data_IF_500170099906
#
_entry.id   IF_500170099906
#
_cell.length_a   1.000
_cell.length_b   1.000
_cell.length_c   1.000
_cell.angle_alpha   90.00
_cell.angle_beta   90.00
_cell.angle_gamma   90.00
#
_symmetry.space_group_name_H-M   'P 1'
#
loop_
_entity.id
_entity.type
_entity.pdbx_description
1 polymer ?
#
# COMPACT_ATOMS: atom_id res chain seq x y z
N UNK A 1 10.81 -16.38 -34.47
CA UNK A 1 11.22 -17.09 -32.59
C UNK A 1 10.56 -15.95 -32.37
N UNK A 2 9.49 -16.13 -31.38
CA UNK A 2 9.02 -15.06 -29.68
C UNK A 2 10.05 -15.07 -29.18
N UNK A 3 10.30 -13.22 -29.65
CA UNK A 3 10.77 -12.25 -28.62
C UNK A 3 11.35 -12.82 -27.65
N UNK A 4 12.75 -12.85 -27.13
CA UNK A 4 13.30 -13.17 -25.93
C UNK A 4 13.04 -11.92 -24.44
N UNK A 5 12.18 -10.89 -24.85
CA UNK A 5 12.19 -10.33 -23.60
C UNK A 5 10.38 -10.76 -23.03
N UNK A 6 10.62 -11.11 -21.81
CA UNK A 6 9.17 -10.97 -21.22
C UNK A 6 8.06 -10.21 -21.29
N UNK A 7 6.88 -10.10 -21.38
CA UNK A 7 6.01 -9.66 -21.83
C UNK A 7 5.55 -8.33 -20.86
N UNK A 8 6.13 -9.06 -19.17
CA UNK A 8 5.64 -7.82 -18.41
C UNK A 8 7.05 -6.84 -18.29
N UNK A 9 8.00 -7.35 -18.77
CA UNK A 9 9.30 -6.00 -18.87
C UNK A 9 8.73 -4.74 -20.27
N UNK A 10 7.40 -4.75 -20.78
CA UNK A 10 7.56 -4.06 -22.00
C UNK A 10 6.82 -2.67 -21.41
N UNK A 11 6.95 -1.56 -21.50
CA UNK A 11 7.07 -0.09 -20.76
C UNK A 11 5.22 0.07 -20.73
N UNK A 12 4.08 -0.80 -21.17
CA UNK A 12 2.97 -0.97 -21.09
C UNK A 12 2.63 -1.55 -19.97
N UNK A 13 3.60 -2.46 -19.41
CA UNK A 13 3.01 -3.10 -18.06
C UNK A 13 3.87 -3.11 -17.21
N UNK A 14 4.98 -1.17 -16.85
CA UNK A 14 5.38 -1.13 -15.77
C UNK A 14 4.98 -1.10 -14.72
N UNK A 15 3.61 -0.62 -14.42
CA UNK A 15 2.45 -0.84 -13.39
C UNK A 15 1.99 -2.18 -13.12
N UNK A 16 2.40 -3.40 -13.49
CA UNK A 16 2.33 -4.89 -12.83
C UNK A 16 3.81 -5.43 -12.97
N UNK A 17 4.95 -4.72 -12.69
CA UNK A 17 6.12 -4.83 -12.39
C UNK A 17 6.28 -4.95 -10.66
N UNK A 18 5.41 -4.22 -10.64
CA UNK A 18 5.05 -3.84 -8.65
C UNK A 18 4.31 -5.13 -7.90
N UNK A 19 5.27 -5.41 -6.98
CA UNK A 19 4.74 -6.59 -6.23
C UNK A 19 4.68 -6.36 -4.87
N UNK A 20 3.86 -6.69 -3.83
CA UNK A 20 3.30 -6.16 -2.37
C UNK A 20 4.13 -7.47 -1.83
N UNK A 21 4.90 -7.03 -0.85
CA UNK A 21 5.41 -8.90 -0.29
C UNK A 21 5.21 -8.17 1.36
N UNK A 22 6.00 -8.97 2.40
CA UNK A 22 5.94 -9.33 3.48
C UNK A 22 4.53 -9.04 4.64
N UNK A 23 3.72 -9.69 4.30
CA UNK A 23 2.16 -10.08 4.96
C UNK A 23 2.36 -10.27 6.54
N UNK A 24 3.38 -9.91 7.12
CA UNK A 24 3.09 -10.22 8.26
C UNK A 24 1.87 -9.62 9.13
N UNK A 25 1.62 -8.42 8.84
CA UNK A 25 0.46 -7.52 9.59
C UNK A 25 -0.79 -7.91 8.64
N UNK A 26 -0.74 -8.58 7.74
CA UNK A 26 -1.90 -8.86 6.74
C UNK A 26 -2.97 -9.40 7.94
N UNK A 27 -4.31 -9.00 7.95
CA UNK A 27 -5.34 -9.46 8.00
C UNK A 27 -6.96 -8.97 7.49
N UNK A 28 -7.75 -9.41 7.78
CA UNK A 28 -8.98 -9.10 7.58
C UNK A 28 -9.81 -8.08 7.89
N UNK A 29 -9.51 -6.72 6.89
CA UNK A 29 -9.70 -5.82 7.16
C UNK A 29 -10.50 -4.47 6.17
N UNK A 30 -10.73 -3.49 6.57
CA UNK A 30 -11.65 -2.56 6.06
C UNK A 30 -10.46 -1.99 4.77
N UNK A 31 -11.31 -1.71 3.40
CA UNK A 31 -10.35 -1.15 2.32
C UNK A 31 -10.19 0.20 2.55
N UNK A 32 -10.94 1.09 3.56
CA UNK A 32 -10.53 2.22 4.01
C UNK A 32 -9.26 2.26 5.04
N UNK A 33 -9.10 1.26 5.92
CA UNK A 33 -8.11 1.57 6.75
C UNK A 33 -6.72 1.33 6.19
N UNK A 34 -6.75 0.13 4.72
CA UNK A 34 -5.24 -0.18 3.56
C UNK A 34 -5.14 1.35 2.61
N UNK A 35 -6.35 1.98 2.55
CA UNK A 35 -5.65 3.92 2.09
C UNK A 35 -5.06 4.23 3.07
N UNK A 36 -5.58 4.44 3.70
CA UNK A 36 -5.20 5.22 5.46
C UNK A 36 -4.02 5.23 5.82
N UNK A 37 -3.80 3.71 6.07
CA UNK A 37 -2.23 3.35 6.43
C UNK A 37 -1.14 3.75 4.80
N UNK A 38 -1.24 3.28 3.52
CA UNK A 38 -1.06 3.53 2.48
C UNK A 38 -0.57 5.44 2.27
N UNK A 39 -1.71 6.13 2.28
CA UNK A 39 -1.37 7.31 1.99
C UNK A 39 -0.85 7.90 3.43
N UNK A 40 -0.67 7.37 4.59
CA UNK A 40 0.14 7.90 5.52
C UNK A 40 1.61 7.59 5.55
N UNK A 41 2.03 6.32 5.04
CA UNK A 41 3.30 6.09 4.39
C UNK A 41 3.75 7.03 3.92
N UNK A 42 3.20 7.41 2.87
CA UNK A 42 4.17 8.53 2.27
C UNK A 42 4.27 9.86 2.66
N UNK A 43 3.95 10.41 4.11
CA UNK A 43 4.96 11.07 5.08
C UNK A 43 6.01 10.85 5.63
N UNK A 44 6.62 9.57 5.55
CA UNK A 44 7.87 9.03 5.72
C UNK A 44 8.90 8.53 5.05
N UNK A 45 9.92 8.76 5.75
CA UNK A 45 11.41 8.11 4.55
C UNK A 45 12.25 7.73 5.74
N UNK A 46 11.93 6.11 6.12
CA UNK A 46 12.40 5.42 6.95
C UNK A 46 14.19 5.71 6.67
N UNK A 47 14.97 5.91 4.93
CA UNK A 47 16.06 5.93 4.61
C UNK A 47 16.68 7.22 5.25
N UNK A 48 15.74 8.04 6.08
CA UNK A 48 16.58 9.42 6.50
C UNK A 48 17.36 9.29 7.76
N UNK A 49 19.01 9.48 7.08
CA UNK A 49 19.82 8.81 8.58
C UNK A 49 19.28 9.46 9.73
N UNK A 50 18.87 10.72 10.04
CA UNK A 50 18.98 11.73 11.32
C UNK A 50 17.92 11.45 11.58
N UNK A 51 16.39 11.37 10.72
CA UNK A 51 15.16 11.43 10.99
C UNK A 51 13.88 10.99 10.72
N UNK A 52 14.41 9.02 10.74
CA UNK A 52 13.19 8.64 9.60
C UNK A 52 12.18 8.45 10.52
N UNK A 53 12.07 8.39 11.59
CA UNK A 53 10.54 9.09 12.21
C UNK A 53 10.18 9.61 12.11
N UNK A 54 10.67 11.19 11.55
CA UNK A 54 9.46 12.45 11.43
C UNK A 54 8.53 11.94 10.35
N UNK A 55 7.04 12.58 10.86
CA UNK A 55 6.28 12.23 9.45
C UNK A 55 6.41 14.07 8.75
N UNK A 56 6.91 14.24 7.37
CA UNK A 56 6.72 15.43 6.59
C UNK A 56 4.87 15.28 5.98
N UNK A 57 4.26 16.09 6.85
CA UNK A 57 2.74 16.16 6.36
C UNK A 57 2.69 16.86 5.10
N UNK A 58 3.78 17.37 4.30
CA UNK A 58 4.25 18.41 2.91
C UNK A 58 3.77 17.38 2.22
N UNK A 59 4.00 15.35 2.27
CA UNK A 59 4.03 14.91 1.37
C UNK A 59 3.26 13.56 1.42
N UNK A 60 1.86 13.93 2.15
CA UNK A 60 0.54 13.21 2.06
C UNK A 60 0.07 13.40 0.79
N UNK A 61 -0.86 12.51 0.10
CA UNK A 61 -0.98 12.70 -1.00
C UNK A 61 -1.97 14.01 -1.49
N UNK A 62 -2.37 14.28 -2.46
CA UNK A 62 -3.30 15.53 -2.51
C UNK A 62 -4.50 14.81 -2.82
N UNK A 63 -6.13 15.31 -2.42
CA UNK A 63 -6.95 14.60 -2.68
C UNK A 63 -7.30 14.26 -4.21
N UNK A 64 -6.64 14.91 -5.31
CA UNK A 64 -6.56 14.29 -6.79
C UNK A 64 -5.64 13.00 -6.91
N UNK A 65 -4.51 13.22 -6.04
CA UNK A 65 -3.72 11.92 -6.21
C UNK A 65 -4.34 10.50 -5.52
N UNK A 66 -4.92 11.17 -3.98
CA UNK A 66 -6.52 10.21 -3.54
C UNK A 66 -6.80 8.98 -4.37
N UNK A 67 -7.76 10.49 -5.25
CA UNK A 67 -8.65 9.80 -6.52
C UNK A 67 -8.32 9.31 -7.37
N UNK A 68 -7.59 9.18 -8.08
CA UNK A 68 -6.61 8.61 -8.64
C UNK A 68 -6.02 7.49 -8.46
N UNK A 69 -5.84 6.90 -6.88
CA UNK A 69 -5.26 5.77 -6.28
C UNK A 69 -6.39 5.08 -6.62
N UNK A 70 -7.46 5.44 -5.78
CA UNK A 70 -8.48 4.82 -5.74
C UNK A 70 -9.53 3.95 -6.48
N UNK A 71 -9.62 5.48 -7.56
CA UNK A 71 -9.99 4.84 -8.56
C UNK A 71 -9.45 3.69 -9.82
N UNK A 72 -8.00 3.48 -9.91
CA UNK A 72 -7.01 2.34 -9.99
C UNK A 72 -7.47 1.40 -9.91
N UNK A 73 -7.91 1.41 -8.25
CA UNK A 73 -8.17 0.22 -7.76
C UNK A 73 -9.31 -0.57 -7.83
N UNK A 74 -10.74 0.90 -8.24
CA UNK A 74 -11.90 -0.34 -8.29
C UNK A 74 -11.95 0.23 -10.13
N UNK A 75 -10.96 0.21 -10.41
CA UNK A 75 -11.24 -0.62 -12.29
C UNK A 75 -10.12 -1.34 -11.99
N UNK A 76 -9.63 -1.78 -11.34
CA UNK A 76 -8.55 -2.92 -11.31
C UNK A 76 -9.15 -3.94 -11.47
N UNK A 77 -9.09 -4.73 -12.49
CA UNK A 77 -9.97 -6.45 -12.80
C UNK A 77 -8.91 -7.38 -12.94
N UNK A 78 -9.29 -8.22 -11.67
CA UNK A 78 -7.83 -9.20 -12.12
C UNK A 78 -8.80 -10.45 -12.51
N UNK A 79 -7.72 -10.20 -13.55
CA UNK A 79 -8.24 -11.24 -14.61
C UNK A 79 -7.04 -12.39 -14.35
N UNK A 80 -7.72 -12.77 -13.08
CA UNK A 80 -6.62 -14.33 -12.86
C UNK A 80 -7.11 -15.21 -13.98
N UNK A 81 -5.52 -15.29 -14.33
CA UNK A 81 -4.64 -15.75 -15.58
C UNK A 81 -4.92 -17.57 -15.31
N UNK A 82 -6.12 -18.42 -15.46
CA UNK A 82 -6.05 -19.64 -15.40
C UNK A 82 -7.87 -20.01 -16.24
N UNK A 83 -8.79 -18.86 -15.99
CA UNK A 83 -9.94 -19.15 -16.74
C UNK A 83 -10.13 -17.53 -16.94
N UNK A 84 -9.75 -17.52 -18.43
CA UNK A 84 -10.08 -16.43 -18.91
C UNK A 84 -11.39 -15.95 -19.20
N UNK A 85 -11.91 -15.43 -18.38
CA UNK A 85 -13.53 -14.66 -18.60
C UNK A 85 -12.98 -13.52 -19.40
N UNK A 86 -12.42 -14.26 -20.67
CA UNK A 86 -12.87 -13.09 -21.89
C UNK A 86 -14.34 -13.40 -22.20
N UNK A 87 -15.29 -13.19 -21.42
CA UNK A 87 -16.81 -13.72 -21.30
C UNK A 87 -17.52 -12.78 -21.26
N UNK A 88 -16.53 -11.13 -22.14
CA UNK A 88 -17.55 -10.60 -23.00
C UNK A 88 -17.16 -10.55 -24.61
N UNK A 89 -17.18 -11.89 -24.70
CA UNK A 89 -17.00 -12.95 -26.36
C UNK A 89 -17.99 -12.41 -26.83
N UNK A 90 -18.47 -11.78 -27.68
CA UNK A 90 -19.77 -11.82 -28.57
C UNK A 90 -20.14 -13.14 -28.73
N UNK A 91 -21.27 -13.82 -28.48
CA UNK A 91 -21.13 -15.31 -29.06
C UNK A 91 -21.71 -14.90 -30.63
N UNK A 92 -20.48 -15.38 -31.21
CA UNK A 92 -20.95 -15.32 -32.49
C UNK A 92 -21.42 -16.40 -33.29
N UNK A 93 -22.89 -16.63 -33.15
CA UNK A 93 -22.99 -17.71 -33.87
C UNK A 93 -23.07 -17.08 -35.69
N UNK A 94 -23.01 -18.62 -36.19
CA UNK A 94 -22.36 -18.51 -37.55
C UNK A 94 -23.56 -18.24 -38.04
N UNK A 95 -23.69 -17.54 -39.06
CA UNK A 95 -25.10 -17.44 -40.03
C UNK A 95 -24.73 -18.06 -41.52
N UNK A 96 -25.78 -18.51 -41.91
CA UNK A 96 -25.31 -18.99 -43.05
C UNK A 96 -25.30 -18.18 -44.34
N UNK A 97 -24.24 -17.81 -45.15
CA UNK A 97 -24.48 -17.52 -46.59
C UNK A 97 -23.94 -16.40 -47.21
N UNK A 98 -23.17 -16.27 -47.97
CA UNK A 98 -22.27 -15.43 -49.05
C UNK A 98 -22.91 -14.05 -49.58
N UNK A 99 -23.21 -12.54 -49.11
CA UNK A 99 -23.64 -11.57 -49.86
C UNK A 99 -22.92 -10.91 -49.78
N UNK A 100 -22.11 -10.27 -50.79
CA UNK A 100 -21.51 -9.25 -51.42
C UNK A 100 -22.00 -7.75 -50.52
N UNK A 101 -21.23 -7.18 -49.90
CA UNK A 101 -21.11 -5.84 -49.64
C UNK A 101 -19.85 -4.97 -48.43
N UNK A 102 -19.30 -4.45 -49.65
CA UNK A 102 -18.20 -3.72 -49.21
C UNK A 102 -18.29 -2.57 -48.00
N UNK A 103 -17.28 -3.33 -46.76
CA UNK A 103 -17.27 -2.91 -44.94
C UNK A 103 -16.15 -1.67 -45.77
N UNK A 104 -16.50 -0.77 -45.41
CA UNK A 104 -16.00 0.51 -45.28
C UNK A 104 -15.41 0.29 -43.82
N UNK A 105 -13.91 0.19 -43.70
CA UNK A 105 -12.99 0.06 -41.85
C UNK A 105 -13.61 1.02 -41.00
N UNK A 106 -14.59 2.02 -41.03
CA UNK A 106 -14.54 2.81 -40.37
C UNK A 106 -16.54 2.94 -39.76
N UNK A 107 -16.66 1.98 -39.53
CA UNK A 107 -18.29 1.43 -38.76
C UNK A 107 -18.42 0.28 -38.15
N UNK A 108 -17.67 0.32 -36.77
CA UNK A 108 -17.58 -0.61 -35.84
C UNK A 108 -19.07 -0.84 -35.16
N UNK A 109 -19.61 0.42 -35.17
CA UNK A 109 -20.88 0.77 -34.31
C UNK A 109 -22.19 -0.29 -34.89
N UNK A 110 -22.04 -0.76 -36.18
CA UNK A 110 -23.12 -0.98 -37.34
C UNK A 110 -23.32 -2.69 -36.84
N UNK A 111 -22.62 -3.41 -35.89
CA UNK A 111 -22.15 -4.84 -35.98
C UNK A 111 -23.24 -5.20 -34.60
N UNK A 112 -24.17 -4.71 -34.15
CA UNK A 112 -25.14 -5.25 -32.86
C UNK A 112 -26.11 -6.28 -33.46
N UNK A 113 -26.53 -7.40 -32.68
CA UNK A 113 -26.95 -8.98 -33.16
C UNK A 113 -28.17 -8.00 -33.59
N UNK A 114 -28.74 -8.71 -34.62
CA UNK A 114 -30.29 -8.50 -34.89
C UNK A 114 -31.34 -9.84 -34.41
N UNK A 115 -31.82 -9.54 -33.15
CA UNK A 115 -32.64 -10.00 -32.45
C UNK A 115 -33.02 -9.97 -31.10
N UNK A 116 -32.44 -8.87 -30.50
CA UNK A 116 -33.15 -8.30 -29.08
C UNK A 116 -33.19 -7.01 -29.15
N UNK A 117 -34.65 -6.29 -28.68
CA UNK A 117 -35.02 -4.48 -28.41
C UNK A 117 -34.33 -4.14 -28.47
N UNK A 118 -33.29 -3.65 -29.90
CA UNK A 118 -32.98 -2.06 -29.52
C UNK A 118 -33.28 -1.57 -28.59
N UNK A 119 -32.82 -1.05 -27.22
CA UNK A 119 -32.72 0.37 -26.56
C UNK A 119 -31.82 1.32 -27.59
N UNK A 120 -32.44 1.90 -28.42
CA UNK A 120 -31.75 2.84 -29.26
C UNK A 120 -31.17 3.97 -27.92
N UNK A 121 -29.65 3.98 -27.40
CA UNK A 121 -29.15 4.53 -26.50
C UNK A 121 -28.43 3.32 -24.81
N UNK A 122 -28.59 2.67 -25.41
CA UNK A 122 -28.20 2.19 -23.94
C UNK A 122 -26.88 1.84 -23.95
N UNK A 123 -25.27 1.51 -24.72
CA UNK A 123 -24.84 1.87 -24.24
C UNK A 123 -23.85 2.49 -23.68
N UNK A 124 -24.26 3.49 -24.20
CA UNK A 124 -23.48 4.96 -23.58
C UNK A 124 -24.18 5.83 -22.30
N UNK A 125 -25.53 5.25 -21.82
CA UNK A 125 -26.28 5.27 -21.11
C UNK A 125 -25.79 4.42 -19.86
N UNK A 126 -25.06 3.66 -20.27
CA UNK A 126 -24.76 2.53 -19.66
C UNK A 126 -23.48 2.16 -18.57
N UNK A 127 -22.74 2.83 -19.92
CA UNK A 127 -21.06 3.31 -19.73
C UNK A 127 -20.86 4.84 -18.37
N UNK A 128 -22.00 5.84 -18.72
CA UNK A 128 -22.29 7.18 -18.00
C UNK A 128 -22.40 6.57 -16.75
N UNK A 129 -23.41 5.22 -16.54
CA UNK A 129 -24.34 4.92 -15.22
C UNK A 129 -23.01 4.49 -14.35
N UNK A 130 -22.15 3.34 -14.95
CA UNK A 130 -20.85 2.69 -14.54
C UNK A 130 -19.63 3.48 -14.11
N UNK A 131 -19.46 4.46 -15.25
CA UNK A 131 -18.51 5.62 -14.26
C UNK A 131 -19.06 6.12 -13.00
N UNK A 132 -20.03 6.84 -13.41
CA UNK A 132 -20.77 7.33 -12.13
C UNK A 132 -21.06 6.43 -10.42
N UNK A 133 -21.24 5.28 -10.93
CA UNK A 133 -21.15 4.22 -9.65
C UNK A 133 -19.69 4.63 -9.33
N UNK A 134 -18.79 4.50 -9.95
CA UNK A 134 -17.05 4.28 -9.89
C UNK A 134 -16.82 5.55 -9.02
N UNK A 135 -17.20 7.21 -9.59
CA UNK A 135 -16.51 8.17 -9.12
C UNK A 135 -17.66 8.10 -7.55
N UNK A 136 -18.67 8.00 -7.53
CA UNK A 136 -19.80 7.46 -6.40
C UNK A 136 -19.05 6.85 -5.37
N UNK A 137 -18.33 5.52 -5.95
CA UNK A 137 -17.18 4.34 -4.87
C UNK A 137 -16.26 5.17 -4.38
N UNK A 138 -15.36 6.20 -5.19
CA UNK A 138 -14.20 6.96 -5.24
C UNK A 138 -14.46 7.48 -4.01
N UNK A 139 -15.74 8.23 -3.87
CA UNK A 139 -16.08 9.27 -2.62
C UNK A 139 -16.22 8.57 -1.41
N UNK A 140 -16.84 7.53 -1.82
CA UNK A 140 -17.18 6.75 -0.67
C UNK A 140 -16.13 6.24 0.06
N UNK A 141 -14.94 5.74 -0.40
CA UNK A 141 -13.42 5.33 -0.05
C UNK A 141 -12.75 6.31 0.03
N UNK A 142 -12.71 7.46 -0.27
CA UNK A 142 -12.29 8.53 0.04
C UNK A 142 -12.45 9.34 1.78
N UNK A 143 -13.72 9.37 1.98
CA UNK A 143 -14.55 9.42 3.06
C UNK A 143 -14.22 8.16 3.96
N UNK A 144 -13.82 7.08 4.00
CA UNK A 144 -13.88 5.72 4.59
C UNK A 144 -12.34 5.89 5.35
N UNK A 145 -11.49 5.93 4.66
CA UNK A 145 -10.30 6.37 4.45
C UNK A 145 -9.60 7.34 5.32
N UNK A 146 -10.21 8.58 5.69
CA UNK A 146 -10.31 9.66 6.85
C UNK A 146 -10.38 9.06 8.09
N UNK A 147 -11.63 8.33 7.87
CA UNK A 147 -12.41 8.27 9.48
C UNK A 147 -10.88 7.17 9.87
N UNK A 148 -10.98 5.63 8.76
CA UNK A 148 -9.38 4.90 9.29
C UNK A 148 -8.37 5.44 9.89
N UNK A 149 -7.75 6.82 9.07
CA UNK A 149 -6.98 7.49 9.63
C UNK A 149 -6.43 7.40 11.07
N UNK A 150 -7.20 7.81 11.91
CA UNK A 150 -7.38 7.58 13.47
C UNK A 150 -6.81 6.69 13.90
N UNK A 151 -7.59 5.96 13.76
CA UNK A 151 -7.55 4.24 14.25
C UNK A 151 -5.95 3.70 13.61
N UNK A 152 -5.68 4.07 12.67
CA UNK A 152 -4.56 4.01 11.63
C UNK A 152 -3.17 3.98 12.30
N UNK A 153 -3.37 5.97 12.74
CA UNK A 153 -2.39 6.55 13.54
C UNK A 153 -1.91 5.91 15.21
N UNK A 154 -3.36 5.60 15.55
CA UNK A 154 -3.21 5.14 17.03
C UNK A 154 -2.81 3.28 17.33
N UNK A 155 -3.13 2.74 15.92
CA UNK A 155 -2.15 1.36 15.58
C UNK A 155 -0.84 1.62 15.89
N UNK A 156 -0.07 2.09 15.35
CA UNK A 156 1.12 2.40 14.83
C UNK A 156 1.65 3.03 16.17
N UNK A 157 1.23 4.06 16.97
CA UNK A 157 1.69 4.78 17.85
C UNK A 157 1.46 3.83 19.09
N UNK A 158 0.76 2.97 19.36
CA UNK A 158 1.16 1.75 20.71
C UNK A 158 1.95 0.52 19.95
N UNK A 159 2.47 0.22 18.54
CA UNK A 159 3.56 -0.54 17.83
C UNK A 159 4.21 0.24 18.45
N UNK A 160 4.93 1.34 17.99
CA UNK A 160 5.91 2.05 18.60
C UNK A 160 6.12 1.81 19.85
N UNK A 161 5.43 2.19 20.78
CA UNK A 161 5.37 2.18 22.24
C UNK A 161 5.64 0.58 22.40
N UNK A 162 5.41 -0.41 22.09
CA UNK A 162 5.29 -1.54 22.64
C UNK A 162 6.59 -1.86 22.03
N UNK A 163 7.36 -1.58 20.87
CA UNK A 163 8.74 -1.86 20.32
C UNK A 163 9.72 -0.85 21.36
N UNK A 164 9.67 0.14 21.67
CA UNK A 164 10.64 0.82 22.66
C UNK A 164 11.22 0.29 23.54
N UNK A 165 12.50 0.12 23.38
CA UNK A 165 13.47 -0.68 24.60
C UNK A 165 13.82 0.70 25.84
N UNK A 166 13.15 0.70 26.54
CA UNK A 166 13.25 1.72 27.81
C UNK A 166 14.12 0.72 28.69
N UNK A 167 15.25 1.22 28.75
CA UNK A 167 15.96 0.34 29.94
C UNK A 167 16.02 0.20 31.25
N UNK A 168 15.33 1.58 31.51
CA UNK A 168 14.66 1.80 32.99
C UNK A 168 13.71 1.04 33.51
N UNK A 169 12.78 1.07 32.53
CA UNK A 169 11.40 0.19 32.50
C UNK A 169 11.78 -1.42 32.11
N UNK A 170 12.78 -2.06 31.66
CA UNK A 170 13.24 -3.19 31.57
C UNK A 170 13.92 -3.64 33.43
N UNK A 171 14.82 -2.79 33.58
CA UNK A 171 14.64 -3.30 34.94
C UNK A 171 14.07 -2.84 35.80
N UNK A 172 12.62 -2.23 35.67
CA UNK A 172 11.95 -2.13 36.74
C UNK A 172 11.09 -3.26 36.66
N UNK A 173 10.73 -3.99 34.92
CA UNK A 173 9.73 -5.00 35.08
C UNK A 173 10.21 -6.47 35.54
N UNK A 174 12.14 -6.42 35.41
CA UNK A 174 12.60 -7.21 35.96
C UNK A 174 13.00 -7.60 37.47
N UNK A 175 12.50 -6.10 38.42
CA UNK A 175 12.00 -6.04 39.58
C UNK A 175 10.93 -6.56 40.17
N UNK A 176 9.86 -6.12 39.67
CA UNK A 176 8.86 -6.60 40.14
C UNK A 176 7.84 -8.03 39.51
N UNK A 177 8.66 -8.39 38.37
CA UNK A 177 8.39 -10.23 38.25
C UNK A 177 8.27 -10.94 39.66
N UNK A 178 7.18 -11.47 39.90
CA UNK A 178 7.20 -11.92 40.77
C UNK A 178 7.27 -13.71 40.65
N UNK A 179 7.82 -14.50 41.39
CA UNK A 179 8.20 -16.17 41.10
C UNK A 179 6.79 -16.95 41.22
N UNK A 180 6.03 -16.46 41.25
CA UNK A 180 4.68 -17.25 41.08
C UNK A 180 3.96 -16.91 39.63
N UNK A 181 4.34 -16.57 38.57
CA UNK A 181 3.82 -16.57 37.38
C UNK A 181 4.82 -17.58 36.55
N UNK A 182 5.27 -18.59 37.39
CA UNK A 182 5.84 -19.91 36.22
C UNK A 182 4.89 -20.20 35.13
N UNK A 183 4.30 -19.39 34.23
CA UNK A 183 3.77 -19.53 33.04
C UNK A 183 4.89 -21.20 32.33
N UNK A 184 4.20 -22.03 32.01
CA UNK A 184 4.87 -23.29 31.13
C UNK A 184 6.50 -22.97 30.47
N UNK A 185 7.20 -23.53 30.72
CA UNK A 185 8.66 -23.82 29.61
C UNK A 185 8.19 -23.73 28.59
N UNK A 186 7.04 -23.50 28.07
CA UNK A 186 6.86 -23.18 26.54
C UNK A 186 7.48 -22.20 25.82
N UNK A 187 8.59 -22.33 25.12
CA UNK A 187 9.30 -21.87 24.13
C UNK A 187 8.86 -20.43 23.74
N UNK A 188 8.14 -19.20 24.25
CA UNK A 188 7.57 -18.11 23.67
C UNK A 188 9.17 -18.04 23.29
N UNK A 189 9.26 -18.46 22.02
CA UNK A 189 10.20 -18.03 20.95
C UNK A 189 10.06 -16.29 21.51
N UNK A 190 11.60 -15.91 21.81
CA UNK A 190 11.54 -14.36 21.66
C UNK A 190 10.51 -13.22 20.54
N UNK A 191 9.94 -12.81 20.50
CA UNK A 191 9.55 -12.07 19.38
C UNK A 191 11.10 -11.47 19.11
N UNK A 192 11.04 -12.20 17.47
CA UNK A 192 12.30 -11.51 17.12
C UNK A 192 11.90 -10.33 16.62
N UNK A 193 12.83 -9.77 17.59
CA UNK A 193 13.23 -8.08 16.96
C UNK A 193 13.17 -8.43 15.30
N UNK A 194 12.36 -7.81 14.60
CA UNK A 194 11.51 -7.69 13.53
C UNK A 194 12.50 -6.99 12.70
N UNK A 195 13.89 -6.64 12.34
CA UNK A 195 14.89 -6.15 11.92
C UNK A 195 14.62 -5.95 10.10
N UNK A 196 14.13 -4.71 9.88
CA UNK A 196 13.17 -4.51 8.83
C UNK A 196 14.78 -4.82 7.35
N UNK A 197 15.71 -5.73 7.34
CA UNK A 197 16.22 -5.82 6.07
C UNK A 197 15.52 -5.39 4.99
N UNK A 198 16.36 -4.26 4.22
CA UNK A 198 16.16 -3.38 3.06
C UNK A 198 16.44 -4.65 1.98
N UNK A 199 16.20 -5.01 1.53
CA UNK A 199 16.85 -6.40 0.26
C UNK A 199 16.47 -5.06 -1.04
N UNK A 200 18.16 -4.54 -1.27
CA UNK A 200 18.32 -3.74 -2.21
C UNK A 200 19.47 -3.60 -2.97
N UNK A 201 20.00 -4.86 -3.34
CA UNK A 201 21.06 -5.03 -3.86
C UNK A 201 20.53 -5.06 -5.72
N UNK A 202 20.61 -3.66 -6.39
CA UNK A 202 20.46 -3.33 -7.14
C UNK A 202 21.83 -4.17 -8.23
N UNK A 203 21.80 -5.08 -9.06
CA UNK A 203 22.94 -5.90 -9.67
C UNK A 203 23.31 -4.68 -10.84
N UNK A 204 24.85 -4.26 -11.27
CA UNK A 204 25.26 -3.70 -12.21
C UNK A 204 26.57 -4.87 -13.02
N UNK A 205 25.72 -4.68 -13.82
CA UNK A 205 26.41 -6.05 -14.72
C UNK A 205 27.86 -5.02 -15.28
N UNK A 206 29.06 -6.03 -15.49
CA UNK A 206 30.13 -5.81 -16.18
C UNK A 206 30.70 -7.18 -16.69
N UNK A 207 31.05 -7.18 -18.04
CA UNK A 207 31.64 -9.04 -18.08
C UNK A 207 32.87 -9.00 -18.19
N UNK A 208 33.17 -10.29 -17.69
CA UNK A 208 34.45 -10.77 -18.30
C UNK A 208 35.86 -11.30 -17.30
N UNK A 209 35.79 -12.90 -17.50
CA UNK A 209 36.75 -14.22 -17.51
C UNK A 209 37.63 -14.23 -16.81
N UNK A 210 37.81 -15.03 -16.12
CA UNK A 210 38.76 -16.15 -15.93
C UNK A 210 39.73 -16.23 -14.89
N UNK A 211 39.93 -17.37 -14.00
CA UNK A 211 41.01 -17.89 -13.40
C UNK A 211 41.17 -18.40 -12.13
N UNK A 212 41.21 -19.13 -11.45
CA UNK A 212 42.04 -19.92 -10.44
C UNK A 212 42.02 -19.12 -8.83
N UNK A 213 42.39 -20.06 -7.67
CA UNK A 213 42.10 -20.54 -6.85
C UNK A 213 42.71 -20.10 -5.26
N UNK A 214 42.53 -20.45 -4.56
CA UNK A 214 42.85 -20.07 -2.95
C UNK A 214 43.73 -18.80 -2.83
N UNK A 215 42.70 -17.99 -1.48
CA UNK A 215 43.80 -17.81 -0.30
C UNK A 215 42.04 -16.74 0.16
N UNK A 216 42.54 -17.30 2.16
CA UNK A 216 41.93 -16.56 2.86
C UNK A 216 41.73 -15.37 2.97
N UNK A 217 41.10 -14.12 3.23
CA UNK A 217 41.10 -13.16 3.55
C UNK A 217 39.64 -12.91 4.58
N UNK A 218 40.03 -13.14 6.14
CA UNK A 218 39.03 -12.87 7.09
C UNK A 218 38.98 -11.22 6.95
N UNK A 219 37.66 -11.13 6.14
CA UNK A 219 37.07 -9.47 5.85
C UNK A 219 36.01 -9.23 7.51
N UNK A 220 37.04 -9.12 8.58
CA UNK A 220 36.62 -8.44 9.93
C UNK A 220 35.76 -6.74 8.90
N UNK A 221 34.42 -7.39 9.04
CA UNK A 221 33.21 -6.33 8.11
C UNK A 221 32.94 -5.94 9.79
N UNK A 222 33.68 -4.35 10.00
CA UNK A 222 33.30 -3.41 11.24
C UNK A 222 31.95 -3.19 10.65
N UNK A 223 31.63 -3.99 11.99
CA UNK A 223 29.90 -3.83 12.99
C UNK A 223 29.54 -2.25 12.76
N UNK A 224 29.03 -1.90 11.73
CA UNK A 224 28.33 -1.12 11.38
C UNK A 224 27.03 -1.29 12.56
N UNK A 225 27.18 0.22 13.61
CA UNK A 225 26.07 -0.06 14.76
C UNK A 225 25.15 0.48 13.76
N UNK A 226 24.49 -0.55 13.51
CA UNK A 226 23.25 -0.13 12.89
C UNK A 226 22.14 1.00 13.83
N UNK A 227 22.43 2.12 13.58
CA UNK A 227 21.85 3.44 14.01
C UNK A 227 20.34 2.14 14.85
N UNK A 228 19.92 2.15 15.95
CA UNK A 228 18.63 1.14 16.73
C UNK A 228 17.71 2.64 16.02
N UNK A 229 17.16 2.08 15.57
CA UNK A 229 15.49 2.81 15.28
C UNK A 229 14.94 3.27 16.49
N UNK A 230 14.86 4.98 17.46
CA UNK A 230 14.05 5.52 17.82
C UNK A 230 12.28 5.28 17.91
N UNK A 231 12.08 4.47 18.19
CA UNK A 231 10.37 3.42 18.11
C UNK A 231 9.82 4.76 19.61
N UNK A 232 10.76 5.54 20.22
CA UNK A 232 10.19 6.59 21.24
C UNK A 232 9.76 7.70 20.22
N UNK A 233 11.02 8.21 19.69
CA UNK A 233 10.42 9.09 18.85
C UNK A 233 9.62 9.14 17.80
N UNK A 234 9.58 7.91 17.12
CA UNK A 234 8.85 7.48 16.10
C UNK A 234 6.77 7.38 16.98
N UNK A 235 6.88 7.31 17.53
CA UNK A 235 5.44 7.08 18.52
C UNK A 235 4.90 8.28 18.89
N UNK A 236 6.12 9.00 19.80
CA UNK A 236 4.77 10.45 19.81
C UNK A 236 5.10 11.57 18.80
N UNK A 237 6.34 11.32 17.14
CA UNK A 237 5.78 12.06 16.22
C UNK A 237 4.28 11.45 15.35
N UNK A 238 4.36 10.27 15.54
CA UNK A 238 2.41 9.76 14.92
C UNK A 238 1.92 10.16 15.60
N UNK A 239 1.93 10.13 17.16
CA UNK A 239 0.86 10.16 18.18
C UNK A 239 0.55 12.41 17.72
N UNK A 240 1.02 12.82 17.12
CA UNK A 240 0.64 14.19 16.85
C UNK A 240 0.19 14.06 15.64
N UNK A 241 0.27 13.30 14.82
CA UNK A 241 -0.64 12.75 13.50
C UNK A 241 -1.83 12.73 14.07
N UNK A 242 -2.33 11.49 15.22
CA UNK A 242 -3.61 11.30 15.56
C UNK A 242 -4.09 12.19 16.20
N UNK A 243 -3.69 13.19 16.51
CA UNK A 243 -4.25 14.51 17.42
C UNK A 243 -4.85 15.24 16.58
N UNK A 244 -3.93 15.71 15.28
CA UNK A 244 -3.77 16.54 14.01
C UNK A 244 -5.49 15.82 13.44
N UNK A 245 -5.88 14.76 13.21
CA UNK A 245 -7.12 14.02 12.75
C UNK A 245 -8.17 14.08 13.90
N UNK A 246 -7.73 13.91 14.83
CA UNK A 246 -8.96 13.89 16.41
C UNK A 246 -9.68 15.54 15.58
N UNK A 247 -8.62 16.54 15.83
CA UNK A 247 -8.93 18.12 15.38
C UNK A 247 -9.22 18.53 14.20
N UNK A 248 -8.72 17.82 13.15
CA UNK A 248 -9.77 17.82 11.79
C UNK A 248 -11.03 17.40 11.92
N UNK A 249 -11.18 16.30 12.36
CA UNK A 249 -12.68 15.79 12.41
C UNK A 249 -13.78 16.16 13.17
N UNK A 250 -13.00 17.50 14.04
CA UNK A 250 -13.87 18.30 14.85
C UNK A 250 -14.08 16.92 16.55
N UNK A 251 -13.45 15.92 16.94
CA UNK A 251 -13.57 15.29 17.99
C UNK A 251 -13.03 15.53 18.81
N UNK A 252 -11.70 16.32 19.07
CA UNK A 252 -11.17 16.96 19.97
C UNK A 252 -11.37 18.97 19.50
N UNK A 253 -11.30 19.52 20.46
CA UNK A 253 -10.74 21.19 20.03
C UNK A 253 -9.78 21.27 20.43
N UNK A 254 -8.88 22.37 19.04
CA UNK A 254 -6.88 22.61 19.70
C UNK A 254 -7.05 23.14 20.78
N UNK A 255 -7.72 24.11 21.03
CA UNK A 255 -7.80 24.71 22.56
C UNK A 255 -7.93 23.80 24.10
N UNK A 256 -8.24 22.55 23.80
CA UNK A 256 -8.71 21.67 24.89
C UNK A 256 -7.26 20.64 25.12
N UNK A 257 -6.16 20.74 24.15
CA UNK A 257 -4.98 19.82 24.06
C UNK A 257 -3.73 20.96 25.35
N UNK A 258 -3.05 20.16 25.65
CA UNK A 258 -2.27 20.73 26.03
C UNK A 258 -0.98 21.45 25.26
N UNK A 259 -0.53 22.63 25.64
CA UNK A 259 0.19 23.68 24.83
C UNK A 259 1.43 23.04 23.76
N UNK A 260 2.31 22.21 24.32
CA UNK A 260 2.64 21.45 24.01
C UNK A 260 2.47 20.37 22.43
N UNK A 261 1.43 19.97 23.01
CA UNK A 261 0.63 19.18 21.67
C UNK A 261 -0.40 20.30 20.86
N UNK A 262 -0.36 21.33 20.97
CA UNK A 262 -0.98 22.27 20.21
C UNK A 262 -0.20 23.20 19.35
N UNK A 263 0.97 23.07 19.64
CA UNK A 263 2.64 23.70 19.33
C UNK A 263 2.94 22.16 18.29
N UNK A 264 3.00 21.19 18.17
CA UNK A 264 3.66 19.64 17.50
C UNK A 264 2.19 19.11 16.78
N UNK A 265 1.51 19.66 16.61
CA UNK A 265 -0.14 18.60 16.04
C UNK A 265 0.23 18.67 14.67
N UNK A 266 -0.06 17.81 13.58
CA UNK A 266 0.28 17.47 12.60
C UNK A 266 -1.14 17.19 12.11
N UNK A 267 -1.74 18.52 11.11
CA UNK A 267 -2.76 18.54 10.25
C UNK A 267 -2.16 18.54 8.98
N UNK A 268 -3.29 17.81 8.08
CA UNK A 268 -3.30 18.07 6.74
C UNK A 268 -4.56 17.89 6.22
N UNK A 269 -4.52 18.66 5.46
CA UNK A 269 -5.74 18.92 4.31
C UNK A 269 -6.53 17.96 3.45
N UNK A 270 -7.98 18.44 3.17
CA UNK A 270 -8.45 17.33 2.52
C UNK A 270 -9.20 17.96 1.41
#
# INVERSE_FOLDING_TARGET
LPTTESPLLLPANTHKQLVVIDFEYASGNTPGLEFANHFTEWCYNYHDPSTPYICNTKSFPTPAEQRRFIRAYLNHRPQFSGFSSASATPKVVPSPGPGNAGISAFMLDSRGPPGGDAVPGGYAEEEQRRIADVERRVEELMVEARWWRVANSAQWVAWGIVQANIPELEEYDTACRTPSADAPDGEVGGMEKLDLEDGGEGMVNGEDEEGDSEEGGSVEGEDKEDDEFDYVAYAQDRAMFFWGDCVALGLVRLEDLPGNVQEAVKIVDY
#
